data_IF_629900559734
#
_entry.id   IF_629900559734
#
_cell.length_a   1.000
_cell.length_b   1.000
_cell.length_c   1.000
_cell.angle_alpha   90.00
_cell.angle_beta   90.00
_cell.angle_gamma   90.00
#
_symmetry.space_group_name_H-M   'P 1'
#
loop_
_entity.id
_entity.type
_entity.pdbx_description
1 polymer ?
#
# COMPACT_ATOMS: atom_id res chain seq x y z
N UNK A 1 28.00 -4.05 -16.55
CA UNK A 1 27.06 -4.82 -15.75
C UNK A 1 25.89 -4.26 -15.12
N UNK A 2 25.10 -4.00 -15.63
CA UNK A 2 23.66 -3.51 -14.51
C UNK A 2 23.47 -4.16 -13.55
N UNK A 3 23.18 -3.63 -12.26
CA UNK A 3 22.70 -4.40 -10.85
C UNK A 3 21.51 -5.65 -11.33
N UNK A 4 21.19 -6.23 -10.89
CA UNK A 4 19.65 -7.06 -10.77
C UNK A 4 18.95 -6.02 -9.95
N UNK A 5 17.61 -5.86 -10.10
CA UNK A 5 16.51 -5.15 -9.42
C UNK A 5 15.32 -6.39 -8.36
N UNK A 6 14.99 -6.24 -8.00
CA UNK A 6 13.43 -6.46 -7.31
C UNK A 6 12.31 -5.99 -7.64
N UNK A 7 11.25 -6.66 -7.94
CA UNK A 7 9.72 -5.39 -8.30
C UNK A 7 8.93 -5.54 -7.77
N UNK A 8 8.30 -5.50 -7.25
CA UNK A 8 6.90 -5.78 -6.14
C UNK A 8 5.48 -5.67 -7.19
N UNK A 9 4.51 -6.40 -6.68
CA UNK A 9 3.48 -6.55 -8.03
C UNK A 9 2.46 -6.93 -6.57
N UNK A 10 1.55 -5.78 -6.71
CA UNK A 10 0.61 -5.62 -5.89
C UNK A 10 -0.72 -6.31 -6.70
N UNK A 11 -1.83 -6.82 -5.87
CA UNK A 11 -2.94 -7.29 -6.67
C UNK A 11 -4.38 -7.64 -6.36
N UNK A 12 -5.12 -7.74 -6.53
CA UNK A 12 -6.24 -8.40 -6.62
C UNK A 12 -6.53 -9.87 -5.72
N UNK A 13 -6.59 -9.88 -4.52
CA UNK A 13 -6.81 -11.82 -4.04
C UNK A 13 -8.14 -12.03 -4.40
N UNK A 14 -8.96 -11.01 -4.55
CA UNK A 14 -10.59 -11.61 -4.74
C UNK A 14 -10.69 -12.10 -6.11
N UNK A 15 -9.79 -11.88 -6.99
CA UNK A 15 -9.82 -12.13 -8.39
C UNK A 15 -9.15 -13.47 -8.72
N UNK A 16 -8.73 -14.05 -7.73
CA UNK A 16 -8.03 -15.65 -7.91
C UNK A 16 -6.10 -14.98 -7.66
N UNK A 17 -6.02 -14.23 -7.66
CA UNK A 17 -4.20 -13.76 -7.15
C UNK A 17 -4.12 -14.23 -5.21
N UNK A 18 -3.05 -14.32 -5.15
CA UNK A 18 -2.31 -14.49 -3.38
C UNK A 18 -2.04 -13.66 -2.95
N UNK A 19 -1.63 -12.47 -3.16
CA UNK A 19 -1.01 -11.18 -2.42
C UNK A 19 -0.15 -10.56 -3.28
N UNK A 20 1.47 -10.16 -2.76
CA UNK A 20 2.52 -9.52 -3.68
C UNK A 20 3.06 -10.17 -3.80
N UNK A 21 3.68 -10.55 -5.23
CA UNK A 21 4.34 -11.20 -5.93
C UNK A 21 5.97 -10.38 -6.00
N UNK A 22 7.23 -10.78 -5.64
CA UNK A 22 8.12 -10.23 -5.80
C UNK A 22 8.63 -10.67 -7.26
N UNK A 23 9.51 -10.31 -8.16
CA UNK A 23 10.12 -10.80 -9.32
C UNK A 23 11.28 -9.95 -9.21
N UNK A 24 12.36 -10.92 -9.56
CA UNK A 24 13.86 -10.27 -9.75
C UNK A 24 13.87 -10.19 -11.79
N UNK A 25 14.56 -8.93 -11.59
CA UNK A 25 15.03 -8.35 -12.90
C UNK A 25 16.21 -8.70 -13.32
N UNK A 26 16.76 -9.20 -14.07
CA UNK A 26 17.82 -9.23 -14.20
C UNK A 26 18.88 -8.26 -15.18
N UNK A 27 19.51 -7.40 -14.49
CA UNK A 27 19.92 -5.91 -15.22
C UNK A 27 20.46 -5.78 -16.64
N UNK A 28 20.85 -6.80 -16.94
CA UNK A 28 21.30 -6.81 -18.52
C UNK A 28 20.43 -7.33 -19.42
N UNK A 29 19.97 -8.09 -19.15
CA UNK A 29 18.79 -8.78 -20.20
C UNK A 29 17.18 -7.97 -20.49
N UNK A 30 17.18 -7.35 -19.09
CA UNK A 30 15.40 -7.20 -18.26
C UNK A 30 14.73 -8.23 -18.16
N UNK A 31 15.11 -9.32 -18.59
CA UNK A 31 14.52 -10.75 -18.04
C UNK A 31 13.59 -10.89 -16.52
N UNK A 32 12.69 -11.00 -16.39
CA UNK A 32 11.77 -11.17 -15.03
C UNK A 32 11.35 -12.62 -14.59
N UNK A 33 11.62 -12.88 -13.54
CA UNK A 33 11.87 -14.57 -12.89
C UNK A 33 11.14 -14.04 -11.02
N UNK A 34 10.00 -14.72 -10.86
CA UNK A 34 8.96 -15.08 -9.91
C UNK A 34 10.09 -15.56 -9.03
N UNK A 35 10.46 -14.89 -7.74
CA UNK A 35 11.51 -14.88 -6.87
C UNK A 35 10.99 -15.50 -4.96
N UNK A 36 9.93 -15.01 -5.22
CA UNK A 36 9.01 -14.94 -3.69
C UNK A 36 7.99 -14.32 -3.54
N UNK A 37 6.32 -15.04 -3.18
CA UNK A 37 5.51 -14.39 -2.57
C UNK A 37 5.04 -14.04 -1.55
N UNK A 38 4.77 -12.86 -1.29
CA UNK A 38 3.57 -12.68 0.38
C UNK A 38 1.94 -12.85 0.31
N UNK A 39 2.04 -14.29 0.98
CA UNK A 39 0.53 -14.24 1.31
C UNK A 39 -0.24 -13.87 1.98
N UNK A 40 -1.32 -14.20 2.36
CA UNK A 40 -2.37 -13.85 3.57
C UNK A 40 -2.69 -12.44 3.90
N UNK A 41 -2.14 -11.61 2.95
CA UNK A 41 -3.00 -10.26 2.49
C UNK A 41 -3.79 -10.08 1.73
N UNK A 42 -4.89 -8.98 1.75
CA UNK A 42 -6.32 -8.92 1.03
C UNK A 42 -5.98 -7.93 0.58
N UNK A 43 -6.24 -8.30 -0.90
CA UNK A 43 -6.49 -7.01 -1.91
C UNK A 43 -4.95 -6.14 -1.65
N UNK A 44 -3.69 -6.31 -1.81
CA UNK A 44 -2.93 -5.35 -1.70
C UNK A 44 -2.46 -4.68 -3.25
N UNK A 45 -3.57 -3.90 -3.65
CA UNK A 45 -3.72 -3.14 -4.67
C UNK A 45 -2.69 -2.07 -5.32
N UNK A 46 -2.24 -1.53 -4.16
CA UNK A 46 -1.17 -0.16 -3.81
C UNK A 46 -0.04 -0.28 -3.35
N UNK A 47 1.40 -0.36 -4.04
CA UNK A 47 2.82 -0.25 -2.71
C UNK A 47 3.61 0.73 -2.73
N UNK A 48 4.19 0.83 -1.80
CA UNK A 48 4.61 1.77 -1.72
C UNK A 48 6.52 1.64 -0.85
N UNK A 49 7.47 2.02 -1.40
CA UNK A 49 8.93 1.73 -0.71
C UNK A 49 8.75 2.68 -0.23
N UNK A 50 9.63 2.56 1.36
CA UNK A 50 10.41 3.66 2.20
C UNK A 50 11.50 4.19 1.10
N UNK A 51 11.86 5.55 1.97
CA UNK A 51 13.13 5.95 1.02
C UNK A 51 14.41 5.48 1.19
N UNK A 52 14.48 4.21 2.09
CA UNK A 52 15.74 3.12 2.14
C UNK A 52 15.62 2.41 1.39
N UNK A 53 14.52 1.76 0.65
CA UNK A 53 13.68 0.19 0.50
C UNK A 53 14.22 -0.73 1.33
N UNK A 54 14.47 -0.43 2.35
CA UNK A 54 14.35 -1.50 3.64
C UNK A 54 12.61 -1.94 4.48
N UNK A 55 12.09 -1.30 3.77
CA UNK A 55 10.51 -1.24 4.19
C UNK A 55 9.93 -0.85 2.21
N UNK A 56 8.56 -2.54 2.67
CA UNK A 56 7.36 -2.17 2.20
C UNK A 56 6.20 -1.75 2.78
N UNK A 57 5.12 -1.05 2.41
CA UNK A 57 4.06 -0.37 2.46
C UNK A 57 3.07 -1.07 1.70
N UNK A 58 1.59 -1.56 1.77
CA UNK A 58 0.92 -2.00 1.12
C UNK A 58 -0.63 -1.31 1.55
N UNK A 59 -1.55 -0.39 0.53
CA UNK A 59 -2.53 -0.84 1.12
C UNK A 59 -3.60 -2.25 1.24
N UNK A 60 -4.92 -2.52 2.36
CA UNK A 60 -4.74 -3.52 2.07
C UNK A 60 -6.79 -2.94 1.62
N UNK A 61 -7.64 -3.16 0.67
CA UNK A 61 -8.66 -3.47 0.70
C UNK A 61 -9.81 -4.34 1.65
N UNK A 62 -9.42 -4.79 2.47
CA UNK A 62 -10.57 -5.15 3.48
C UNK A 62 -11.80 -4.63 3.85
N UNK A 63 -12.42 -5.58 4.54
CA UNK A 63 -14.22 -5.11 4.46
C UNK A 63 -14.77 -4.46 3.91
N UNK A 64 -15.87 -4.22 4.70
CA UNK A 64 -16.86 -3.17 3.54
C UNK A 64 -16.80 -1.79 3.72
N UNK A 65 -18.02 -0.82 2.99
CA UNK A 65 -18.04 0.01 2.43
C UNK A 65 -18.15 0.79 3.94
N UNK A 66 -18.30 0.00 4.97
CA UNK A 66 -18.07 0.97 6.59
C UNK A 66 -17.81 1.07 7.60
N UNK A 67 -16.32 0.73 6.99
CA UNK A 67 -14.88 1.79 7.32
C UNK A 67 -13.82 0.30 7.82
N UNK A 68 -13.43 -0.50 6.96
CA UNK A 68 -12.52 -1.74 7.11
C UNK A 68 -11.09 -1.63 6.50
N UNK A 69 -11.36 -0.02 5.82
CA UNK A 69 -9.59 -0.20 4.90
C UNK A 69 -8.23 -0.52 6.33
N UNK A 70 -7.50 -1.08 5.59
CA UNK A 70 -5.92 -1.20 5.80
C UNK A 70 -4.47 -0.98 5.35
N UNK A 71 -3.54 -0.52 6.28
CA UNK A 71 -2.22 -0.34 5.21
C UNK A 71 -1.41 -1.91 6.27
N UNK A 72 -1.07 -2.90 5.75
CA UNK A 72 0.35 -3.54 6.02
C UNK A 72 1.64 -3.17 5.77
N UNK A 73 2.77 -3.46 6.79
CA UNK A 73 3.89 -3.16 6.35
C UNK A 73 5.00 -4.58 6.91
N UNK A 74 5.83 -4.35 5.60
CA UNK A 74 6.84 -5.54 5.70
C UNK A 74 8.12 -5.21 5.40
N UNK A 75 8.78 -6.08 6.13
CA UNK A 75 10.12 -5.72 6.21
C UNK A 75 10.84 -6.42 4.61
N UNK A 76 11.88 -6.05 3.94
CA UNK A 76 12.57 -6.67 2.41
C UNK A 76 13.54 -6.75 3.11
N UNK A 77 13.81 -8.65 2.47
CA UNK A 77 15.12 -8.70 2.76
C UNK A 77 15.60 -8.62 1.46
N UNK A 78 17.31 -7.49 1.48
CA UNK A 78 17.74 -6.97 0.64
C UNK A 78 18.43 -7.94 -0.73
N UNK A 79 19.01 -9.17 -0.12
CA UNK A 79 19.52 -10.60 -1.05
C UNK A 79 18.72 -10.70 -1.89
N UNK A 80 17.33 -11.36 -1.24
CA UNK A 80 16.39 -12.40 -2.00
C UNK A 80 15.33 -11.66 -2.68
N UNK A 81 14.29 -10.34 -1.56
CA UNK A 81 13.75 -9.88 -2.15
C UNK A 81 11.91 -10.25 -1.57
N UNK A 82 12.55 -11.09 -0.94
CA UNK A 82 11.49 -11.42 -0.03
C UNK A 82 11.03 -10.76 1.26
N UNK A 83 9.57 -10.86 1.32
CA UNK A 83 8.81 -9.32 2.44
C UNK A 83 8.43 -10.78 3.31
N UNK A 84 9.03 -10.21 4.77
CA UNK A 84 8.51 -10.27 6.12
C UNK A 84 7.32 -9.69 6.37
N UNK A 85 6.24 -10.33 6.84
CA UNK A 85 5.32 -9.26 7.56
C UNK A 85 5.65 -8.59 8.70
N UNK A 86 5.00 -7.29 9.48
CA UNK A 86 5.79 -6.55 10.01
C UNK A 86 4.38 -6.39 10.53
N UNK A 87 3.44 -5.83 10.63
CA UNK A 87 2.42 -5.48 11.03
C UNK A 87 1.16 -5.37 10.25
N UNK A 88 0.00 -4.54 10.56
CA UNK A 88 -1.27 -4.46 10.09
C UNK A 88 -2.20 -3.28 10.84
N UNK A 89 -2.39 -1.86 9.97
CA UNK A 89 -3.18 -1.13 10.87
C UNK A 89 -3.95 -0.90 10.01
N UNK A 90 -5.13 -0.12 10.47
CA UNK A 90 -6.63 0.18 10.04
C UNK A 90 -6.49 1.71 9.79
N UNK A 91 -6.69 2.10 8.41
CA UNK A 91 -7.03 3.62 7.85
C UNK A 91 -8.20 4.45 8.50
N UNK A 92 -9.18 3.07 8.74
CA UNK A 92 -10.42 3.63 9.44
C UNK A 92 -11.09 4.37 8.35
N UNK A 93 -10.99 4.22 7.36
CA UNK A 93 -12.27 4.45 5.70
C UNK A 93 -12.08 3.28 5.02
N UNK A 94 -13.23 2.62 4.09
CA UNK A 94 -13.21 1.95 3.45
C UNK A 94 -12.59 1.93 2.09
N UNK A 95 -12.17 1.16 1.47
CA UNK A 95 -11.21 1.43 -0.29
C UNK A 95 -10.23 2.32 -0.16
N UNK A 96 -9.13 1.76 0.70
CA UNK A 96 -7.98 2.39 0.51
C UNK A 96 -7.19 1.62 -0.93
N UNK A 97 -6.82 3.25 -1.33
CA UNK A 97 -6.29 2.78 -3.18
C UNK A 97 -5.03 3.14 -3.36
N UNK A 98 -4.69 4.13 -2.60
CA UNK A 98 -3.32 4.67 -2.47
C UNK A 98 -2.57 5.16 -1.43
N UNK A 99 -1.18 5.09 -1.15
CA UNK A 99 -0.39 4.87 -0.40
C UNK A 99 0.82 5.75 -0.43
N UNK A 100 1.17 6.76 0.25
CA UNK A 100 2.98 7.31 0.07
C UNK A 100 3.54 7.23 1.44
N UNK A 101 4.62 6.72 1.31
CA UNK A 101 5.68 7.27 2.44
C UNK A 101 6.59 8.65 2.27
N UNK A 102 6.43 9.30 3.46
CA UNK A 102 7.08 11.03 3.32
C UNK A 102 8.57 10.45 3.19
N UNK A 103 9.21 11.78 2.66
CA UNK A 103 10.52 11.80 2.68
C UNK A 103 11.45 11.12 4.21
N UNK A 104 11.07 11.89 4.80
CA UNK A 104 11.74 11.48 6.37
C UNK A 104 11.30 10.17 6.96
N UNK A 105 10.47 9.19 6.65
CA UNK A 105 10.59 8.20 6.75
C UNK A 105 10.01 7.81 8.24
N UNK A 106 8.91 8.91 8.71
CA UNK A 106 8.17 9.13 9.28
C UNK A 106 6.46 9.07 9.45
N UNK A 107 6.16 8.97 8.16
CA UNK A 107 4.39 8.69 8.24
C UNK A 107 4.03 8.23 6.85
N UNK A 108 3.51 6.82 6.96
CA UNK A 108 2.53 6.62 5.79
C UNK A 108 1.19 7.16 5.59
N UNK A 109 0.91 8.01 4.56
CA UNK A 109 -0.36 8.60 4.52
C UNK A 109 -1.25 7.85 3.34
N UNK A 110 -2.65 7.43 3.53
CA UNK A 110 -3.12 6.53 2.61
C UNK A 110 -5.20 7.27 1.97
N UNK A 111 -5.26 7.46 0.89
CA UNK A 111 -6.36 7.40 0.81
C UNK A 111 -7.72 6.90 0.63
N UNK A 112 -8.44 6.54 0.96
CA UNK A 112 -9.66 6.00 0.49
C UNK A 112 -10.55 6.33 -0.08
N UNK A 113 -10.46 5.24 -1.07
CA UNK A 113 -11.05 5.81 -2.68
C UNK A 113 -13.06 5.61 -2.04
N UNK A 114 -13.21 4.83 -1.41
CA UNK A 114 -14.41 4.42 -1.14
C UNK A 114 -15.73 5.42 0.09
N UNK A 115 -14.48 5.74 0.99
CA UNK A 115 -14.74 6.89 2.07
C UNK A 115 -14.82 7.90 1.63
N UNK A 116 -14.01 8.72 0.46
CA UNK A 116 -13.41 10.12 0.30
C UNK A 116 -12.50 10.46 1.69
N UNK A 117 -11.62 9.70 2.31
CA UNK A 117 -10.75 10.32 3.04
C UNK A 117 -9.51 10.02 2.93
N UNK A 118 -8.70 10.63 3.88
CA UNK A 118 -6.87 10.53 4.22
C UNK A 118 -6.39 10.20 5.29
N UNK A 119 -5.82 8.92 5.67
CA UNK A 119 -5.37 8.89 6.92
C UNK A 119 -3.93 8.63 7.12
N UNK A 120 -3.54 8.93 8.00
CA UNK A 120 -1.68 9.30 8.34
C UNK A 120 -1.76 8.01 9.52
N UNK A 121 -0.66 7.09 9.37
CA UNK A 121 -0.37 6.68 10.72
C UNK A 121 1.24 6.47 10.66
N UNK A 122 1.81 6.88 11.62
CA UNK A 122 3.27 6.86 12.10
C UNK A 122 4.14 5.75 11.63
N UNK A 123 5.05 5.83 11.41
CA UNK A 123 6.09 4.84 11.25
C UNK A 123 7.33 4.62 12.37
N UNK A 124 7.21 3.19 13.22
CA UNK A 124 8.19 2.74 14.30
C UNK A 124 9.54 2.95 13.68
N UNK A 125 10.52 2.47 14.47
CA UNK A 125 12.21 2.69 14.12
C UNK A 125 12.08 1.31 13.59
N UNK A 126 11.18 0.45 13.76
CA UNK A 126 11.35 -0.90 13.49
C UNK A 126 10.55 -1.20 11.77
N UNK A 127 10.46 -0.26 11.17
CA UNK A 127 9.63 -0.32 9.79
C UNK A 127 8.03 -0.41 10.29
N UNK A 128 7.33 -0.99 11.24
CA UNK A 128 5.91 -1.09 11.87
C UNK A 128 5.35 0.64 11.38
N UNK A 129 3.64 0.17 11.49
CA UNK A 129 2.75 0.89 11.52
C UNK A 129 2.31 1.55 12.79
N UNK A 130 2.45 2.98 13.31
CA UNK A 130 1.58 3.05 14.70
C UNK A 130 0.07 2.86 14.50
N UNK A 131 -0.77 3.85 15.62
CA UNK A 131 -1.95 4.19 15.41
C UNK A 131 -1.90 5.15 15.08
N UNK A 132 -3.12 5.37 14.17
CA UNK A 132 -4.01 6.16 12.94
C UNK A 132 -3.83 7.31 13.30
N UNK A 133 -2.63 8.88 13.52
CA UNK A 133 -2.46 10.27 14.07
C UNK A 133 -3.85 10.68 13.70
N UNK A 134 -3.86 10.59 12.46
CA UNK A 134 -5.01 11.68 11.91
C UNK A 134 -5.89 11.20 10.66
N UNK A 135 -6.96 11.88 10.10
CA UNK A 135 -8.30 11.28 9.57
C UNK A 135 -8.95 12.59 9.37
N UNK A 136 -8.88 12.90 7.83
CA UNK A 136 -9.63 13.78 7.40
C UNK A 136 -10.77 13.10 6.19
N UNK A 137 -11.62 13.52 6.34
CA UNK A 137 -12.73 13.15 5.62
C UNK A 137 -12.98 14.73 4.76
N UNK A 138 -13.59 14.43 3.22
CA UNK A 138 -13.81 14.82 2.54
C UNK A 138 -15.04 14.67 2.32
N UNK A 139 -15.95 16.18 1.97
CA UNK A 139 -17.42 16.11 1.50
C UNK A 139 -18.02 16.34 0.12
N UNK A 140 -18.70 16.31 -0.03
CA UNK A 140 -18.99 16.56 -1.92
C UNK A 140 -19.48 15.82 -2.52
N UNK A 141 -20.38 16.32 -3.42
CA UNK A 141 -21.20 15.26 -5.03
C UNK A 141 -21.13 16.37 -5.41
N UNK A 142 -21.19 15.67 -7.12
CA UNK A 142 -21.77 16.30 -7.99
C UNK A 142 -22.90 15.60 -8.88
N UNK A 143 -22.84 16.26 -10.09
CA UNK A 143 -24.70 16.04 -10.80
C UNK A 143 -24.49 14.62 -11.51
N UNK A 144 -23.17 13.37 -11.07
CA UNK A 144 -23.23 12.27 -11.60
C UNK A 144 -23.89 11.19 -10.41
N UNK A 145 -25.13 11.07 -10.74
CA UNK A 145 -25.39 10.34 -9.10
C UNK A 145 -25.39 8.80 -8.66
N UNK A 146 -25.08 8.04 -9.83
CA UNK A 146 -24.23 6.85 -9.95
C UNK A 146 -22.14 6.76 -9.51
N UNK A 147 -21.94 8.30 -9.80
CA UNK A 147 -20.30 7.81 -9.67
C UNK A 147 -19.57 9.26 -8.71
N UNK A 148 -20.32 10.25 -8.25
CA UNK A 148 -20.12 11.29 -7.35
C UNK A 148 -20.81 11.21 -6.31
N UNK A 149 -22.22 10.49 -5.60
CA UNK A 149 -23.20 10.77 -4.50
C UNK A 149 -21.72 11.26 -3.39
N UNK A 150 -20.39 11.46 -3.37
CA UNK A 150 -19.77 11.36 -2.68
C UNK A 150 -18.68 12.02 -2.91
N UNK A 151 -17.63 12.44 -1.89
CA UNK A 151 -15.93 12.36 -2.53
C UNK A 151 -15.50 11.34 -2.43
N UNK A 152 -14.34 11.06 -3.12
CA UNK A 152 -13.44 9.81 -3.56
C UNK A 152 -12.06 10.49 -3.66
N UNK A 153 -11.36 10.30 -2.52
CA UNK A 153 -9.72 10.70 -2.66
C UNK A 153 -8.84 9.88 -2.99
N UNK A 154 -8.66 10.00 -4.09
CA UNK A 154 -7.37 8.68 -4.78
C UNK A 154 -6.26 8.90 -4.80
N UNK A 155 -5.54 9.92 -4.54
CA UNK A 155 -4.50 9.90 -4.11
C UNK A 155 -3.33 10.94 -3.58
N UNK A 156 -2.92 10.71 -3.07
CA UNK A 156 -1.87 11.96 -1.97
C UNK A 156 -0.39 11.96 -2.53
N UNK A 157 0.09 13.03 -2.54
CA UNK A 157 1.22 13.41 -3.27
C UNK A 157 1.75 14.43 -2.47
N UNK A 158 3.09 14.26 -1.64
CA UNK A 158 4.08 15.66 -1.04
C UNK A 158 4.73 15.76 -1.80
N UNK A 159 5.01 17.29 -1.44
CA UNK A 159 6.16 18.40 -2.23
C UNK A 159 7.15 18.05 -2.21
#
# INVERSE_FOLDING_TARGET
MANDLFAFVGTYTRLGSEGIYTLKMNGDTGELEQVSLATGIENPSFLALDPSNEHLYAVCEIGDQDGGGACAAFSINQATGELTPINQKSTGGPGPCHLMVDASDSLVIATNYAGGSVAVLPINDDGSLGERTEFIQHEGSSINPQRQEKAHAHSVNID
#
